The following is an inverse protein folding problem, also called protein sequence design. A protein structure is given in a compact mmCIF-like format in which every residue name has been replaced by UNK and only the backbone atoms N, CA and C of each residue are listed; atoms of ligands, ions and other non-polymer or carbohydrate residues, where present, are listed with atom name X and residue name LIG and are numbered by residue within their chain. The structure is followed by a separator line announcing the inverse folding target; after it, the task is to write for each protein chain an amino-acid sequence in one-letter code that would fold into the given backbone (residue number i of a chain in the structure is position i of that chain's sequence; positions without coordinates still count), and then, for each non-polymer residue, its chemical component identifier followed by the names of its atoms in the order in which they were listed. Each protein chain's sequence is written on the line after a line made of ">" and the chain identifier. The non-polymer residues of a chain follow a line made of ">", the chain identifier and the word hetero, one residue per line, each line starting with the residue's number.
data_IF_906966025648
#
_entry.id   IF_906966025648
#
_cell.length_a   1.000
_cell.length_b   1.000
_cell.length_c   1.000
_cell.angle_alpha   90.00
_cell.angle_beta   90.00
_cell.angle_gamma   90.00
#
_symmetry.space_group_name_H-M   'P 1'
#
loop_
_entity.id
_entity.type
_entity.pdbx_description
1 polymer ?
#
# COMPACT_ATOMS: atom_id res chain seq x y z
N UNK A 1 -2.87 31.87 29.35
CA UNK A 1 -2.39 31.38 28.28
C UNK A 1 -3.42 32.34 27.37
N UNK A 2 -2.78 33.49 26.68
CA UNK A 2 -3.18 34.30 25.84
C UNK A 2 -3.14 32.97 23.72
N UNK A 3 -4.58 33.22 23.82
CA UNK A 3 -4.23 32.50 22.49
C UNK A 3 -3.57 33.19 21.22
N UNK A 4 -2.53 32.89 20.22
CA UNK A 4 -1.80 33.93 19.47
C UNK A 4 -1.28 32.98 18.19
N UNK A 5 -2.14 33.89 17.61
CA UNK A 5 -1.89 33.31 15.69
C UNK A 5 -0.50 33.53 15.34
N UNK A 6 0.53 33.98 15.88
CA UNK A 6 1.85 34.37 16.03
C UNK A 6 2.45 32.76 15.42
N UNK A 7 1.94 31.72 15.99
CA UNK A 7 2.73 30.53 15.26
C UNK A 7 2.33 30.16 13.59
N UNK A 8 0.87 30.40 13.65
CA UNK A 8 0.59 30.07 12.33
C UNK A 8 1.24 31.00 10.97
N UNK A 9 1.47 32.63 11.24
CA UNK A 9 2.69 33.39 10.72
C UNK A 9 4.07 32.91 10.94
N UNK A 10 4.66 32.44 11.77
CA UNK A 10 5.59 31.93 11.80
C UNK A 10 6.21 30.79 11.18
N UNK A 11 4.69 29.95 10.98
CA UNK A 11 4.98 28.68 10.05
C UNK A 11 4.84 29.04 8.72
N UNK A 12 4.18 30.54 7.87
CA UNK A 12 4.09 30.45 6.64
C UNK A 12 5.52 31.51 6.50
N UNK A 13 6.17 32.03 7.38
CA UNK A 13 6.91 32.59 6.99
C UNK A 13 8.36 32.51 6.66
N UNK A 14 8.40 30.91 7.38
CA UNK A 14 9.70 30.08 7.12
C UNK A 14 9.36 29.01 6.23
N UNK A 15 10.77 29.29 4.71
CA UNK A 15 10.38 28.73 3.53
C UNK A 15 10.36 27.28 3.65
N UNK A 16 10.96 26.77 5.17
CA UNK A 16 11.35 25.24 5.47
C UNK A 16 10.63 24.79 6.00
N UNK A 17 9.12 25.12 6.17
CA UNK A 17 8.23 24.22 6.57
C UNK A 17 7.57 24.36 5.14
N UNK A 18 7.38 25.09 4.64
CA UNK A 18 6.90 24.74 3.34
C UNK A 18 7.18 23.45 2.09
N UNK A 19 8.53 23.32 2.75
CA UNK A 19 9.45 22.50 1.57
C UNK A 19 9.26 21.25 2.22
N UNK A 20 9.07 21.20 3.31
CA UNK A 20 8.75 19.81 4.37
C UNK A 20 7.35 19.09 3.81
N UNK A 21 6.51 20.01 4.20
CA UNK A 21 5.21 19.97 3.62
C UNK A 21 5.04 19.63 2.71
N UNK A 22 5.44 19.80 1.82
CA UNK A 22 6.06 19.41 0.01
C UNK A 22 6.37 18.05 -0.09
N UNK A 23 7.07 17.86 0.99
CA UNK A 23 8.38 16.96 0.42
C UNK A 23 7.03 15.47 1.25
N UNK A 24 6.61 16.06 2.47
CA UNK A 24 5.47 14.84 3.20
C UNK A 24 4.16 14.56 2.44
N UNK A 25 3.80 15.36 1.35
CA UNK A 25 2.58 15.53 0.84
C UNK A 25 3.08 14.55 -0.21
N UNK A 26 4.34 14.49 -0.66
CA UNK A 26 5.02 13.75 -2.08
C UNK A 26 4.76 12.03 -1.56
N UNK A 27 5.62 12.00 -0.41
CA UNK A 27 5.98 10.66 0.58
C UNK A 27 4.62 9.93 0.29
N UNK A 28 3.48 10.68 0.83
CA UNK A 28 2.14 10.32 1.65
C UNK A 28 1.66 9.98 0.35
N UNK A 29 1.56 10.90 -0.74
CA UNK A 29 1.08 10.09 -2.37
C UNK A 29 1.64 8.79 -2.43
N UNK A 30 2.93 8.66 -2.89
CA UNK A 30 3.62 7.93 -3.25
C UNK A 30 3.17 6.56 -2.34
N UNK A 31 3.42 6.75 -0.82
CA UNK A 31 3.17 5.48 -0.10
C UNK A 31 1.95 4.91 -0.10
N UNK A 32 1.03 5.76 -0.14
CA UNK A 32 -0.98 5.29 -0.58
C UNK A 32 -0.95 5.05 -1.76
N UNK A 33 -0.18 5.23 -2.80
CA UNK A 33 -0.33 4.57 -4.06
C UNK A 33 0.29 3.30 -4.20
N UNK A 34 1.34 2.95 -3.65
CA UNK A 34 1.91 2.00 -2.91
C UNK A 34 1.63 0.67 -2.64
N UNK A 35 0.65 1.23 -1.38
CA UNK A 35 0.04 0.43 -0.03
C UNK A 35 -1.84 0.25 -1.27
N UNK A 36 -2.13 1.18 -1.94
CA UNK A 36 -3.36 0.16 -2.72
C UNK A 36 -2.94 -0.37 -3.71
N UNK A 37 -1.70 -0.60 -4.28
CA UNK A 37 -1.30 -1.58 -5.46
C UNK A 37 -0.61 -2.90 -4.90
N UNK A 38 -0.50 -2.63 -3.77
CA UNK A 38 0.13 -4.46 -3.02
C UNK A 38 -1.70 -4.65 -2.45
N UNK A 39 -2.30 -4.15 -1.94
CA UNK A 39 -3.27 -4.61 -1.44
C UNK A 39 -4.86 -4.74 -2.25
N UNK A 40 -4.88 -4.12 -3.45
CA UNK A 40 -5.55 -4.39 -4.26
C UNK A 40 -5.44 -5.89 -4.73
N UNK A 41 -4.11 -6.33 -5.55
CA UNK A 41 -4.38 -7.82 -6.31
C UNK A 41 -4.78 -8.83 -4.85
N UNK A 42 -4.61 -8.69 -3.85
CA UNK A 42 -4.62 -9.61 -2.62
C UNK A 42 -5.88 -9.70 -2.20
N UNK A 43 -7.17 -7.94 -2.38
CA UNK A 43 -8.20 -8.11 -2.00
C UNK A 43 -9.00 -8.72 -3.07
N UNK A 44 -8.47 -8.34 -4.78
CA UNK A 44 -9.36 -8.95 -5.44
C UNK A 44 -9.18 -10.69 -5.78
N UNK A 45 -7.89 -11.23 -5.37
CA UNK A 45 -7.70 -12.68 -5.47
C UNK A 45 -9.04 -13.28 -4.38
N UNK A 46 -9.08 -12.29 -3.36
CA UNK A 46 -10.09 -13.32 -2.16
C UNK A 46 -11.29 -12.87 -2.57
N UNK A 47 -11.82 -11.86 -3.13
CA UNK A 47 -13.04 -11.69 -3.57
C UNK A 47 -13.49 -12.24 -5.16
N UNK A 48 -12.51 -12.69 -5.70
CA UNK A 48 -13.31 -13.54 -6.86
C UNK A 48 -12.55 -14.86 -7.06
N UNK A 49 -11.21 -14.95 -6.64
CA UNK A 49 -10.82 -16.20 -6.98
C UNK A 49 -10.83 -17.53 -5.56
N UNK A 50 -11.27 -16.89 -4.40
CA UNK A 50 -10.97 -17.80 -3.24
C UNK A 50 -13.10 -18.04 -3.27
N UNK A 51 -13.32 -19.25 -3.24
CA UNK A 51 -14.62 -19.38 -3.21
C UNK A 51 -15.13 -19.78 -1.48
N UNK A 52 -14.56 -20.35 -0.80
CA UNK A 52 -14.84 -20.96 0.36
C UNK A 52 -13.39 -20.27 1.40
N UNK A 53 -14.22 -20.38 2.45
CA UNK A 53 -13.21 -19.49 3.63
C UNK A 53 -12.45 -18.52 4.05
N UNK A 54 -13.67 -17.66 2.68
CA UNK A 54 -12.96 -15.91 2.74
C UNK A 54 -12.47 -15.60 4.21
N UNK A 55 -13.29 -15.57 4.90
CA UNK A 55 -12.80 -15.20 6.35
C UNK A 55 -11.59 -15.64 6.79
N UNK A 56 -11.19 -17.07 6.35
CA UNK A 56 -9.92 -17.51 7.27
C UNK A 56 -8.81 -16.61 6.28
N UNK A 57 -9.15 -16.55 4.94
CA UNK A 57 -7.85 -15.84 4.25
C UNK A 57 -7.68 -14.18 4.44
N UNK A 58 -8.91 -13.56 5.03
CA UNK A 58 -8.96 -12.24 5.86
C UNK A 58 -8.40 -12.27 6.98
N UNK A 59 -8.35 -13.14 7.72
CA UNK A 59 -7.49 -13.26 9.30
C UNK A 59 -6.40 -13.57 8.51
N UNK A 60 -5.98 -14.50 7.79
CA UNK A 60 -4.61 -14.99 7.71
C UNK A 60 -3.52 -13.69 7.44
N UNK A 61 -4.24 -13.18 6.45
CA UNK A 61 -3.80 -11.85 5.76
C UNK A 61 -3.58 -10.57 6.97
N UNK A 62 -4.77 -10.53 8.03
CA UNK A 62 -4.30 -9.45 9.12
C UNK A 62 -3.82 -10.04 10.06
N UNK A 63 -3.55 -11.53 10.64
CA UNK A 63 -2.59 -11.80 11.81
C UNK A 63 -0.82 -11.03 11.68
N UNK A 64 -0.40 -11.20 10.10
CA UNK A 64 0.55 -10.35 10.77
C UNK A 64 0.76 -9.04 11.34
N UNK A 65 -0.30 -8.42 11.50
CA UNK A 65 -0.72 -6.86 11.35
C UNK A 65 -1.15 -6.90 12.59
N UNK A 66 -1.41 -7.76 14.05
CA UNK A 66 -1.41 -7.53 15.25
C UNK A 66 -0.17 -7.71 15.79
N UNK A 67 1.27 -7.91 15.14
CA UNK A 67 2.55 -7.65 15.88
C UNK A 67 2.51 -6.29 16.28
N UNK A 68 3.34 -5.63 17.27
CA UNK A 68 4.14 -4.03 17.16
C UNK A 68 4.55 -3.62 15.99
N UNK A 69 4.14 -2.67 15.77
CA UNK A 69 4.28 -1.49 14.78
C UNK A 69 5.19 -1.75 14.63
N UNK A 70 6.37 -1.25 15.48
CA UNK A 70 7.65 -0.85 15.95
C UNK A 70 8.42 -2.32 15.52
N UNK A 71 8.64 -3.14 16.29
CA UNK A 71 9.21 -4.18 15.61
C UNK A 71 8.40 -4.47 14.16
N UNK A 72 7.98 -4.71 13.36
CA UNK A 72 7.55 -4.37 12.01
C UNK A 72 8.66 -3.46 11.28
N UNK A 73 9.05 -1.93 11.76
CA UNK A 73 9.27 -1.09 11.57
C UNK A 73 11.39 -1.61 11.35
N UNK A 74 11.23 -2.13 12.33
CA UNK A 74 12.67 -2.84 13.07
C UNK A 74 13.02 -4.21 12.05
N UNK A 75 12.05 -4.73 11.70
CA UNK A 75 12.04 -5.93 11.10
C UNK A 75 12.41 -5.55 9.53
N UNK A 76 11.95 -4.50 8.82
CA UNK A 76 12.41 -3.67 7.56
C UNK A 76 13.76 -3.39 8.06
N UNK A 77 14.21 -2.46 8.59
CA UNK A 77 15.26 -1.96 9.20
C UNK A 77 16.46 -2.75 8.81
N UNK A 78 16.21 -3.80 9.68
CA UNK A 78 17.43 -5.20 9.57
C UNK A 78 17.12 -5.82 8.00
N UNK A 79 16.10 -6.14 7.49
CA UNK A 79 15.90 -6.17 5.83
C UNK A 79 16.93 -5.83 5.25
N UNK A 80 16.73 -4.36 5.06
CA UNK A 80 16.86 -3.26 3.67
C UNK A 80 18.92 -2.90 4.35
N UNK A 81 19.06 -3.66 5.58
CA UNK A 81 20.22 -3.03 5.61
C UNK A 81 21.54 -3.78 4.77
N UNK A 82 22.72 -2.43 5.10
CA UNK A 82 23.69 -3.32 4.32
C UNK A 82 24.05 -5.09 4.58
N UNK A 83 23.91 -5.54 5.35
CA UNK A 83 24.27 -6.35 5.47
C UNK A 83 22.90 -7.65 5.70
N UNK A 84 22.08 -6.85 5.37
CA UNK A 84 20.64 -7.44 5.20
C UNK A 84 19.99 -8.71 4.65
N UNK A 85 19.19 -9.37 4.82
CA UNK A 85 18.67 -9.88 4.38
C UNK A 85 18.78 -10.17 2.45
N UNK A 86 17.88 -8.69 1.78
CA UNK A 86 17.45 -8.62 0.87
C UNK A 86 19.25 -8.57 -0.01
N UNK A 87 20.39 -7.81 0.47
CA UNK A 87 21.33 -7.31 0.10
C UNK A 87 22.36 -8.54 -0.09
N UNK A 88 22.02 -9.27 1.53
CA UNK A 88 22.92 -11.08 1.12
C UNK A 88 22.30 -11.79 0.20
N UNK A 89 21.17 -11.88 0.31
CA UNK A 89 20.64 -12.77 -0.51
C UNK A 89 20.63 -12.21 -2.30
N UNK A 90 20.74 -11.02 -2.51
CA UNK A 90 21.09 -10.23 -3.92
C UNK A 90 22.55 -10.83 -4.37
N UNK A 91 23.37 -10.76 -3.24
CA UNK A 91 24.79 -11.31 -3.62
C UNK A 91 24.82 -12.49 -3.46
N UNK A 92 24.20 -13.52 -2.83
CA UNK A 92 24.31 -14.83 -2.91
C UNK A 92 23.75 -15.73 -4.37
N UNK A 93 22.77 -14.75 -5.03
CA UNK A 93 22.45 -15.04 -6.39
C UNK A 93 22.97 -14.35 -7.36
N UNK A 94 24.22 -13.87 -7.69
CA UNK A 94 25.54 -13.03 -8.19
C UNK A 94 24.92 -12.01 -8.77
N UNK A 95 23.86 -11.45 -8.12
CA UNK A 95 22.54 -9.89 -9.57
C UNK A 95 23.72 -8.93 -8.51
N UNK A 96 24.51 -8.71 -7.68
CA UNK A 96 25.31 -7.67 -7.11
C UNK A 96 26.39 -8.11 -6.82
N UNK A 97 27.50 -7.37 -6.55
CA UNK A 97 28.88 -7.74 -6.36
C UNK A 97 29.03 -7.24 -4.78
N UNK A 98 28.66 -5.63 -4.77
CA UNK A 98 28.46 -5.42 -3.37
C UNK A 98 27.13 -4.55 -3.06
N UNK A 99 26.82 -4.75 -1.78
CA UNK A 99 25.63 -3.88 -1.50
C UNK A 99 25.20 -3.17 -1.51
N UNK A 100 24.17 -2.68 -1.69
CA UNK A 100 23.24 -2.02 -2.14
C UNK A 100 22.80 -0.62 -1.15
N UNK A 101 24.00 0.19 -0.92
CA UNK A 101 23.65 1.16 0.26
C UNK A 101 22.23 2.29 0.30
N UNK A 102 21.87 2.35 -0.91
CA UNK A 102 20.85 3.26 -0.78
C UNK A 102 19.26 2.63 -0.61
N UNK A 103 19.35 1.38 0.00
CA UNK A 103 18.49 0.55 0.31
C UNK A 103 18.13 0.95 1.64
N UNK A 104 18.52 1.46 3.07
CA UNK A 104 17.79 2.07 3.56
C UNK A 104 18.30 3.58 3.68
N UNK A 105 17.43 4.45 5.05
CA UNK A 105 18.00 5.65 4.70
C UNK A 105 17.23 6.76 3.98
N UNK A 106 16.30 5.83 2.58
CA UNK A 106 15.71 6.85 1.68
C UNK A 106 14.37 6.87 1.57
N UNK A 107 13.70 7.50 0.44
CA UNK A 107 12.44 7.32 0.46
C UNK A 107 11.46 6.26 0.12
N UNK A 108 12.67 5.46 -0.74
CA UNK A 108 11.80 3.65 -0.74
C UNK A 108 11.91 3.06 0.24
N UNK A 109 12.74 2.92 1.00
CA UNK A 109 12.73 2.39 2.84
C UNK A 109 11.23 2.49 3.32
N UNK A 110 11.70 3.83 3.68
CA UNK A 110 10.07 4.69 3.86
C UNK A 110 8.69 3.66 3.04
N UNK A 111 9.07 4.15 1.83
CA UNK A 111 7.55 3.96 0.93
C UNK A 111 7.07 2.72 1.11
N UNK A 112 8.68 1.30 1.62
CA UNK A 112 7.81 -0.09 1.55
C UNK A 112 7.55 -0.48 2.81
N UNK A 113 8.11 0.35 3.71
CA UNK A 113 7.98 -0.04 5.07
C UNK A 113 6.20 0.04 5.43
N UNK A 114 6.10 1.28 5.49
CA UNK A 114 4.92 2.32 5.23
C UNK A 114 4.29 1.34 4.79
N UNK A 115 3.99 1.55 3.44
CA UNK A 115 3.32 0.32 2.38
C UNK A 115 3.23 -0.84 3.19
N UNK A 116 3.95 -1.70 3.16
CA UNK A 116 3.46 -2.82 3.76
C UNK A 116 2.62 -2.88 5.24
N UNK A 117 3.37 -1.74 6.13
CA UNK A 117 2.55 -1.28 7.55
C UNK A 117 0.86 -1.63 7.45
N UNK A 118 0.50 -0.69 6.59
CA UNK A 118 -0.55 -0.20 6.20
C UNK A 118 -1.70 -1.16 5.09
N UNK A 119 -0.98 -1.89 4.70
CA UNK A 119 -1.62 -3.05 3.85
C UNK A 119 -2.61 -3.31 4.12
N UNK A 120 -2.40 -4.21 5.22
CA UNK A 120 -4.17 -4.89 5.65
C UNK A 120 -5.48 -3.86 6.08
N UNK A 121 -5.49 -2.47 6.49
CA UNK A 121 -5.93 -1.97 6.91
C UNK A 121 -6.97 -1.22 4.89
N UNK A 122 -5.91 -1.09 4.09
CA UNK A 122 -6.24 -1.01 2.55
C UNK A 122 -7.08 -2.36 2.06
N UNK A 123 -6.43 -3.31 2.53
CA UNK A 123 -7.32 -4.75 2.03
C UNK A 123 -8.78 -5.40 2.17
N UNK A 124 -8.97 -4.08 3.34
CA UNK A 124 -9.98 -5.22 3.96
C UNK A 124 -11.49 -3.58 3.23
N UNK A 125 -11.30 -2.35 3.18
CA UNK A 125 -12.16 -1.61 2.04
C UNK A 125 -12.42 -1.79 0.94
N UNK A 126 -11.10 -2.49 0.21
CA UNK A 126 -11.04 -2.81 -1.24
C UNK A 126 -11.88 -4.09 -1.63
N UNK A 127 -11.43 -4.70 -0.42
CA UNK A 127 -12.24 -5.55 -0.41
C UNK A 127 -13.42 -5.86 -0.27
N UNK A 128 -14.19 -5.53 0.53
CA UNK A 128 -15.54 -4.91 0.49
C UNK A 128 -16.74 -4.41 -0.39
N UNK A 129 -15.69 -3.76 -1.34
CA UNK A 129 -15.56 -3.05 -2.38
C UNK A 129 -16.16 -4.17 -3.16
N UNK A 130 -15.22 -4.65 -3.76
CA UNK A 130 -14.86 -5.98 -4.54
C UNK A 130 -15.63 -6.71 -4.64
N UNK A 131 -16.39 -7.39 -3.24
CA UNK A 131 -17.48 -8.39 -2.99
C UNK A 131 -18.69 -8.07 -3.25
N UNK A 132 -19.10 -6.78 -3.41
CA UNK A 132 -20.56 -6.36 -4.06
C UNK A 132 -20.82 -5.95 -5.03
N UNK A 133 -19.68 -6.51 -5.82
CA UNK A 133 -20.03 -6.47 -7.18
C UNK A 133 -20.72 -7.45 -7.40
N UNK A 134 -21.94 -7.39 -8.55
CA UNK A 134 -22.70 -8.36 -9.11
C UNK A 134 -21.57 -8.73 -10.26
N UNK A 135 -21.71 -9.75 -10.08
CA UNK A 135 -21.11 -11.55 -11.15
C UNK A 135 -21.38 -10.95 -12.70
N UNK A 136 -22.52 -10.95 -12.56
CA UNK A 136 -23.36 -10.65 -13.78
C UNK A 136 -23.17 -9.96 -15.11
N UNK A 137 -22.74 -8.94 -14.06
CA UNK A 137 -22.14 -7.68 -14.67
C UNK A 137 -20.60 -8.29 -15.50
N UNK A 138 -19.67 -8.72 -14.96
CA UNK A 138 -18.57 -9.48 -15.26
C UNK A 138 -18.95 -10.40 -16.30
N UNK A 139 -20.02 -11.31 -16.31
CA UNK A 139 -20.71 -12.13 -17.50
C UNK A 139 -20.68 -11.17 -18.60
N UNK A 140 -21.92 -10.16 -18.39
CA UNK A 140 -22.73 -9.32 -19.41
C UNK A 140 -21.21 -9.04 -20.15
N UNK A 141 -20.01 -8.14 -19.28
CA UNK A 141 -19.32 -7.65 -20.13
C UNK A 141 -18.62 -8.75 -21.15
N UNK A 142 -18.15 -10.09 -20.73
CA UNK A 142 -17.52 -10.66 -21.32
C UNK A 142 -18.60 -11.80 -22.63
N UNK A 143 -20.16 -11.48 -22.87
CA UNK A 143 -21.01 -11.81 -23.59
C UNK A 143 -20.91 -10.51 -24.56
N UNK A 144 -20.43 -9.67 -24.50
CA UNK A 144 -20.53 -8.41 -25.03
C UNK A 144 -18.82 -8.30 -25.66
N UNK A 145 -17.68 -9.65 -25.38
CA UNK A 145 -16.76 -9.78 -26.30
C UNK A 145 -15.15 -9.03 -25.25
N UNK A 146 -16.23 -8.47 -24.45
CA UNK A 146 -14.54 -7.96 -23.81
C UNK A 146 -13.62 -9.21 -23.23
N UNK A 147 -12.48 -9.06 -23.31
CA UNK A 147 -11.35 -9.29 -22.89
C UNK A 147 -11.21 -9.39 -21.03
N UNK A 148 -10.34 -10.09 -20.73
CA UNK A 148 -10.31 -9.98 -19.24
C UNK A 148 -9.86 -9.04 -18.29
N UNK A 149 -8.73 -8.35 -18.85
CA UNK A 149 -8.04 -6.86 -18.77
C UNK A 149 -9.30 -5.93 -19.22
N UNK A 150 -9.85 -5.70 -20.08
CA UNK A 150 -11.06 -4.69 -20.07
C UNK A 150 -12.10 -4.80 -19.38
N UNK A 151 -12.72 -5.74 -19.04
CA UNK A 151 -13.41 -6.17 -18.12
C UNK A 151 -12.99 -5.86 -16.39
N UNK A 152 -12.01 -5.56 -16.48
CA UNK A 152 -11.74 -5.46 -14.70
C UNK A 152 -11.29 -3.87 -15.31
N UNK A 153 -10.73 -3.11 -16.31
CA UNK A 153 -10.61 -1.59 -16.65
C UNK A 153 -12.13 -1.17 -16.47
N UNK A 154 -12.83 -1.60 -17.16
CA UNK A 154 -14.07 -0.96 -17.19
C UNK A 154 -15.38 -1.53 -16.55
N UNK A 155 -15.27 -2.16 -16.12
CA UNK A 155 -15.88 -2.84 -14.66
C UNK A 155 -15.94 -2.67 -13.48
N UNK A 156 -15.14 -3.71 -12.67
CA UNK A 156 -14.06 -4.12 -11.75
C UNK A 156 -13.82 -3.03 -11.21
N UNK A 157 -12.91 -2.27 -11.84
CA UNK A 157 -11.91 -1.16 -11.25
C UNK A 157 -13.03 0.15 -11.09
N UNK A 158 -13.66 0.74 -11.64
CA UNK A 158 -14.73 1.42 -11.44
C UNK A 158 -15.53 1.48 -10.59
N UNK A 159 -15.91 -0.12 -10.06
CA UNK A 159 -17.25 -0.53 -9.27
C UNK A 159 -16.56 -0.63 -7.94
N UNK A 160 -15.15 -0.59 -7.66
CA UNK A 160 -14.40 -0.93 -6.68
C UNK A 160 -14.07 0.45 -6.25
N UNK A 161 -13.96 1.53 -6.85
CA UNK A 161 -13.29 2.51 -6.21
C UNK A 161 -13.84 3.30 -5.01
N UNK A 162 -14.88 3.29 -4.35
CA UNK A 162 -15.67 3.81 -3.36
C UNK A 162 -14.42 2.82 -2.82
N UNK A 163 -13.91 1.43 -2.35
CA UNK A 163 -13.36 0.64 -1.65
C UNK A 163 -11.62 1.29 -1.79
N UNK A 164 -11.57 1.69 -2.90
CA UNK A 164 -9.81 2.45 -2.61
C UNK A 164 -9.69 3.97 -2.61
N UNK A 165 -10.73 4.59 -2.74
CA UNK A 165 -10.77 5.96 -2.10
C UNK A 165 -10.84 5.72 -0.51
N UNK A 166 -11.66 4.91 -0.09
CA UNK A 166 -12.10 4.46 1.59
C UNK A 166 -10.50 4.01 1.71
N UNK A 167 -9.59 3.51 0.81
CA UNK A 167 -8.28 2.81 1.41
C UNK A 167 -7.16 3.88 1.96
N UNK A 168 -7.21 4.94 0.58
CA UNK A 168 -5.66 5.85 0.40
C UNK A 168 -6.27 7.42 1.15
N UNK A 169 -7.17 7.26 2.53
CA UNK A 169 -7.92 7.84 3.34
C UNK A 169 -7.06 7.50 4.85
#
# INVERSE_FOLDING_TARGET
>A
KTFSWKNYSDFFAKPIYGMILIKSIKISGVVTLATVLLAYPMAYFIAFRVQKNKLVWLILITVPFWTSYLLRVFAWKVMLGYNGVVNSGLKSIGLISEPLEFLLYNPFAVTITLAHAWAAFAILPIYVSLEKIDRSLLEAARDLGENAFMSFVRVTLPLSMPGVIAASL
#
